data_IF_375995705896
#
_entry.id   IF_375995705896
#
_cell.length_a   1.000
_cell.length_b   1.000
_cell.length_c   1.000
_cell.angle_alpha   90.00
_cell.angle_beta   90.00
_cell.angle_gamma   90.00
#
_symmetry.space_group_name_H-M   'P 1'
#
loop_
_entity.id
_entity.type
_entity.pdbx_description
1 polymer ?
#
# COMPACT_ATOMS: atom_id res chain seq x y z
N UNK A 1 -26.39 -11.70 13.01
CA UNK A 1 -24.98 -12.56 13.26
C UNK A 1 -24.45 -12.48 12.03
N UNK A 2 -22.90 -11.49 12.49
CA UNK A 2 -22.17 -11.46 11.57
C UNK A 2 -21.36 -12.34 10.57
N UNK A 3 -21.26 -12.31 9.42
CA UNK A 3 -20.78 -13.43 8.29
C UNK A 3 -18.93 -13.03 8.16
N UNK A 4 -18.28 -13.56 8.92
CA UNK A 4 -16.90 -14.41 9.35
C UNK A 4 -16.07 -14.33 7.85
N UNK A 5 -16.20 -13.25 7.17
CA UNK A 5 -14.91 -13.40 5.79
C UNK A 5 -13.96 -13.90 6.16
N UNK A 6 -13.25 -15.14 6.37
CA UNK A 6 -12.65 -15.82 6.69
C UNK A 6 -11.77 -15.96 5.06
N UNK A 7 -10.97 -15.28 4.63
CA UNK A 7 -10.43 -15.35 3.52
C UNK A 7 -9.79 -16.65 3.59
N UNK A 8 -9.85 -17.60 2.74
CA UNK A 8 -9.22 -18.74 2.40
C UNK A 8 -8.24 -18.74 1.88
N UNK A 9 -6.61 -19.40 2.11
CA UNK A 9 -5.89 -19.32 1.29
C UNK A 9 -6.30 -20.45 0.38
N UNK A 10 -5.89 -19.82 -0.95
CA UNK A 10 -6.99 -20.91 -1.91
C UNK A 10 -5.50 -21.96 -1.75
N UNK A 11 -6.10 -22.59 -1.39
CA UNK A 11 -4.52 -24.07 -2.17
C UNK A 11 -4.81 -24.47 -3.09
N UNK A 12 -3.80 -24.42 -4.18
CA UNK A 12 -3.27 -24.67 -5.41
C UNK A 12 -3.81 -25.98 -5.60
N UNK A 13 -4.38 -26.84 -4.99
CA UNK A 13 -5.54 -28.18 -5.12
C UNK A 13 -6.98 -27.68 -5.91
N UNK A 14 -7.16 -25.66 -5.74
CA UNK A 14 -8.94 -26.05 -5.77
C UNK A 14 -8.99 -25.00 -7.51
N UNK A 15 -7.49 -24.75 -8.24
CA UNK A 15 -7.50 -23.43 -9.51
C UNK A 15 -8.03 -24.55 -10.43
N UNK A 16 -9.36 -24.19 -10.86
CA UNK A 16 -9.60 -25.21 -12.47
C UNK A 16 -9.23 -24.02 -13.37
N UNK A 17 -9.41 -25.78 -14.86
CA UNK A 17 -9.29 -24.84 -16.27
C UNK A 17 -10.10 -23.33 -16.40
N UNK A 18 -11.38 -23.60 -15.60
CA UNK A 18 -12.07 -22.26 -15.71
C UNK A 18 -11.75 -20.82 -14.70
N UNK A 19 -10.93 -21.30 -13.61
CA UNK A 19 -10.34 -20.12 -13.64
C UNK A 19 -9.26 -19.57 -13.83
N UNK A 20 -8.26 -20.30 -14.49
CA UNK A 20 -7.28 -19.58 -15.46
C UNK A 20 -7.84 -18.74 -16.82
N UNK A 21 -9.04 -19.54 -17.51
CA UNK A 21 -9.14 -18.52 -18.58
C UNK A 21 -10.31 -17.67 -17.84
N UNK A 22 -10.90 -17.34 -17.35
CA UNK A 22 -11.60 -16.15 -16.13
C UNK A 22 -10.53 -14.63 -15.94
N UNK A 23 -9.21 -15.43 -15.66
CA UNK A 23 -7.72 -14.24 -15.36
C UNK A 23 -7.58 -13.76 -16.62
N UNK A 24 -7.11 -14.34 -17.50
CA UNK A 24 -6.92 -14.07 -19.13
C UNK A 24 -7.75 -12.71 -19.57
N UNK A 25 -8.85 -12.29 -19.10
CA UNK A 25 -9.98 -11.13 -19.35
C UNK A 25 -9.61 -10.07 -18.12
N UNK A 26 -9.83 -10.61 -17.06
CA UNK A 26 -9.45 -9.84 -15.94
C UNK A 26 -8.16 -9.34 -15.75
N UNK A 27 -8.48 -7.67 -15.77
CA UNK A 27 -7.83 -6.67 -14.79
C UNK A 27 -7.48 -7.15 -13.23
N UNK A 28 -6.12 -7.63 -13.31
CA UNK A 28 -5.76 -7.84 -11.82
C UNK A 28 -5.70 -7.19 -10.84
N UNK A 29 -7.02 -6.94 -9.38
CA UNK A 29 -7.11 -5.97 -8.88
C UNK A 29 -6.16 -6.41 -8.01
N UNK A 30 -5.17 -4.92 -7.25
CA UNK A 30 -3.98 -5.64 -6.79
C UNK A 30 -4.55 -5.33 -5.06
N UNK A 31 -5.51 -5.44 -5.27
CA UNK A 31 -6.15 -4.81 -3.39
C UNK A 31 -7.49 -6.32 -3.22
N UNK A 32 -7.61 -7.00 -4.34
CA UNK A 32 -8.39 -8.42 -4.10
C UNK A 32 -7.53 -9.35 -2.32
N UNK A 33 -6.79 -9.32 -2.54
CA UNK A 33 -6.16 -10.03 -1.13
C UNK A 33 -5.55 -9.11 -0.34
N UNK A 34 -6.19 -8.00 -0.20
CA UNK A 34 -5.76 -7.04 0.70
C UNK A 34 -6.84 -6.93 1.74
N UNK A 35 -6.39 -6.79 2.82
CA UNK A 35 -7.83 -6.09 4.08
C UNK A 35 -7.92 -4.44 3.67
N UNK A 36 -9.63 -4.86 3.72
CA UNK A 36 -9.68 -3.17 3.42
C UNK A 36 -9.69 -2.28 4.48
N UNK A 37 -9.84 -0.75 4.75
CA UNK A 37 -9.83 -0.07 5.72
C UNK A 37 -8.36 -0.09 6.48
N UNK A 38 -7.13 -0.33 5.77
CA UNK A 38 -6.08 -0.16 6.19
C UNK A 38 -5.38 1.46 5.87
N UNK A 39 -4.48 1.86 6.71
CA UNK A 39 -3.79 2.94 6.49
C UNK A 39 -2.53 2.64 4.75
N UNK A 40 -2.36 3.86 4.68
CA UNK A 40 -1.27 3.33 3.18
C UNK A 40 0.25 2.32 3.57
N UNK A 41 0.55 2.76 4.60
CA UNK A 41 1.39 2.00 5.19
C UNK A 41 1.05 0.49 6.14
N UNK A 42 0.01 0.30 6.78
CA UNK A 42 -1.07 -1.42 6.84
C UNK A 42 -1.17 -1.75 5.13
N UNK A 43 -1.55 -1.16 3.78
CA UNK A 43 -1.34 -1.52 2.49
C UNK A 43 -0.22 -1.90 2.10
N UNK A 44 0.78 -1.00 2.79
CA UNK A 44 2.46 -1.31 2.15
C UNK A 44 3.00 -2.56 2.39
N UNK A 45 2.26 -2.73 4.34
CA UNK A 45 3.02 -3.91 4.44
C UNK A 45 2.06 -5.12 4.07
N UNK A 46 0.75 -4.95 3.93
CA UNK A 46 0.06 -6.09 3.47
C UNK A 46 0.50 -6.97 1.81
N UNK A 47 1.03 -5.81 1.70
CA UNK A 47 1.12 -5.92 -0.41
C UNK A 47 2.69 -6.63 -0.33
N UNK A 48 3.85 -6.12 0.92
CA UNK A 48 4.83 -7.07 0.98
C UNK A 48 4.67 -8.43 1.29
N UNK A 49 4.23 -8.53 2.07
CA UNK A 49 3.41 -10.01 2.78
C UNK A 49 2.67 -10.69 1.35
N UNK A 50 2.05 -10.28 0.98
CA UNK A 50 1.40 -11.05 -0.77
C UNK A 50 2.48 -11.43 -1.41
N UNK A 51 3.41 -10.37 -1.93
CA UNK A 51 4.44 -10.79 -2.50
C UNK A 51 5.25 -11.81 -2.70
N UNK A 52 5.84 -12.23 -0.97
CA UNK A 52 6.34 -12.70 -0.20
C UNK A 52 5.67 -14.53 -0.21
N UNK A 53 4.23 -14.52 0.10
CA UNK A 53 3.69 -15.34 -0.53
C UNK A 53 3.92 -15.78 -2.01
N UNK A 54 3.29 -14.94 -2.52
CA UNK A 54 4.04 -15.37 -4.43
C UNK A 54 5.11 -15.79 -4.39
N UNK A 55 5.99 -15.38 -4.07
CA UNK A 55 7.38 -15.50 -4.30
C UNK A 55 7.61 -17.27 -3.61
N UNK A 56 6.92 -17.44 -2.59
CA UNK A 56 6.71 -19.02 -1.88
C UNK A 56 6.24 -19.56 -2.90
N UNK A 57 4.93 -19.38 -3.52
CA UNK A 57 4.57 -20.56 -3.99
C UNK A 57 4.75 -20.85 -5.54
N UNK A 58 5.69 -19.86 -6.26
CA UNK A 58 6.50 -19.78 -7.22
C UNK A 58 7.17 -20.74 -6.86
N UNK A 59 8.59 -20.69 -6.17
CA UNK A 59 9.28 -21.68 -5.50
C UNK A 59 8.96 -23.03 -5.45
N UNK A 60 7.53 -23.06 -5.16
CA UNK A 60 6.86 -24.90 -5.12
C UNK A 60 6.63 -24.74 -6.60
N UNK A 61 6.28 -24.54 -7.32
CA UNK A 61 5.68 -24.68 -8.46
C UNK A 61 7.00 -24.97 -9.72
N UNK A 62 8.20 -24.08 -9.39
CA UNK A 62 9.31 -24.69 -9.77
C UNK A 62 9.61 -26.29 -9.70
N UNK A 63 9.76 -26.11 -8.61
CA UNK A 63 9.92 -27.95 -8.54
C UNK A 63 8.40 -28.75 -8.89
N UNK A 64 7.82 -28.70 -8.59
CA UNK A 64 6.34 -29.43 -9.23
C UNK A 64 7.00 -29.69 -10.76
N UNK A 65 7.22 -28.48 -11.63
CA UNK A 65 7.58 -28.41 -12.66
C UNK A 65 8.73 -29.10 -12.92
N UNK A 66 9.78 -29.14 -12.58
CA UNK A 66 10.96 -30.34 -12.55
C UNK A 66 10.47 -31.44 -12.36
N UNK A 67 9.66 -32.27 -11.40
CA UNK A 67 8.84 -33.40 -10.97
C UNK A 67 7.84 -33.70 -12.35
N UNK A 68 7.13 -32.92 -12.99
CA UNK A 68 6.52 -32.78 -13.83
C UNK A 68 7.19 -33.42 -14.85
N UNK A 69 8.25 -32.44 -15.44
CA UNK A 69 9.20 -33.05 -16.72
C UNK A 69 9.97 -34.14 -16.42
N UNK A 70 10.30 -34.28 -15.55
CA UNK A 70 10.98 -35.50 -15.29
C UNK A 70 10.23 -37.26 -15.38
N UNK A 71 9.02 -36.89 -15.25
CA UNK A 71 7.65 -37.58 -15.51
C UNK A 71 7.19 -38.01 -16.82
N UNK A 72 7.77 -36.64 -17.54
CA UNK A 72 6.74 -36.31 -18.81
C UNK A 72 5.29 -36.63 -18.55
N UNK A 73 4.70 -35.96 -17.74
CA UNK A 73 3.67 -34.92 -17.36
C UNK A 73 3.02 -33.99 -18.37
N UNK A 74 2.84 -33.81 -19.40
CA UNK A 74 2.89 -32.57 -20.60
C UNK A 74 1.74 -31.94 -20.09
N UNK A 75 0.47 -32.46 -19.54
CA UNK A 75 -0.60 -31.54 -18.88
C UNK A 75 -0.52 -30.67 -17.45
N UNK A 76 -0.12 -31.82 -16.45
CA UNK A 76 0.68 -31.02 -15.53
C UNK A 76 2.01 -29.84 -15.39
N UNK A 77 2.24 -29.82 -16.67
CA UNK A 77 3.64 -29.14 -16.85
C UNK A 77 3.17 -27.44 -17.88
N UNK A 78 2.03 -27.74 -18.78
CA UNK A 78 1.12 -26.61 -19.34
C UNK A 78 0.32 -26.19 -17.77
N UNK A 79 -0.66 -26.73 -17.33
CA UNK A 79 -1.09 -25.94 -15.97
C UNK A 79 0.04 -25.31 -15.43
N UNK A 80 0.93 -25.85 -14.68
CA UNK A 80 1.92 -25.36 -13.76
C UNK A 80 2.33 -23.94 -14.32
N UNK A 81 2.63 -23.79 -15.42
CA UNK A 81 3.41 -22.69 -16.29
C UNK A 81 2.35 -21.42 -16.28
N UNK A 82 1.04 -21.96 -16.25
CA UNK A 82 0.19 -20.97 -16.61
C UNK A 82 -0.40 -20.54 -15.04
N UNK A 83 -0.44 -21.59 -14.43
CA UNK A 83 -0.42 -20.57 -12.63
C UNK A 83 1.23 -19.60 -12.66
N UNK A 84 1.77 -20.12 -13.01
CA UNK A 84 3.60 -19.17 -12.50
C UNK A 84 3.34 -17.89 -13.64
N UNK A 85 2.89 -17.79 -14.60
CA UNK A 85 2.35 -17.04 -15.34
C UNK A 85 1.38 -15.44 -14.49
N UNK A 86 0.43 -16.47 -14.14
CA UNK A 86 -0.37 -15.52 -13.52
C UNK A 86 -0.01 -14.82 -12.29
N UNK A 87 0.66 -15.38 -11.74
CA UNK A 87 1.40 -15.27 -10.02
C UNK A 87 2.75 -13.71 -10.81
N UNK A 88 3.13 -14.24 -11.64
CA UNK A 88 4.19 -13.41 -12.10
C UNK A 88 3.51 -11.83 -12.28
N UNK A 89 2.21 -11.86 -13.31
CA UNK A 89 1.56 -10.99 -13.34
C UNK A 89 1.05 -10.17 -11.81
N UNK A 90 0.34 -10.94 -11.74
CA UNK A 90 -0.27 -10.21 -9.72
C UNK A 90 1.02 -9.82 -9.16
N UNK A 91 2.21 -10.34 -9.19
CA UNK A 91 3.93 -9.49 -8.40
C UNK A 91 3.80 -8.27 -9.40
N UNK A 92 3.77 -8.33 -10.34
CA UNK A 92 3.99 -7.18 -11.19
C UNK A 92 3.27 -5.71 -10.87
N UNK A 93 2.10 -6.35 -10.84
CA UNK A 93 0.83 -5.04 -10.46
C UNK A 93 0.61 -4.72 -8.74
N UNK A 94 1.22 -5.75 -8.40
CA UNK A 94 1.38 -5.07 -6.73
C UNK A 94 2.40 -4.39 -6.64
N UNK A 95 3.64 -4.81 -7.33
CA UNK A 95 4.57 -3.74 -7.39
C UNK A 95 4.45 -2.34 -7.90
N UNK A 96 3.67 -2.54 -9.12
CA UNK A 96 3.56 -0.76 -9.62
C UNK A 96 2.15 -0.21 -8.73
N UNK A 97 1.78 -0.94 -7.80
CA UNK A 97 0.38 -0.06 -6.85
C UNK A 97 1.72 0.56 -5.70
N UNK A 98 2.22 -0.20 -4.78
CA UNK A 98 3.11 -0.26 -4.15
C UNK A 98 4.06 0.99 -4.38
N UNK A 99 4.72 1.22 -6.03
CA UNK A 99 5.15 2.58 -6.00
C UNK A 99 4.23 3.72 -5.90
N UNK A 100 3.06 3.60 -5.67
CA UNK A 100 2.07 4.72 -6.12
C UNK A 100 2.07 5.08 -4.78
N UNK A 101 1.51 3.95 -3.52
CA UNK A 101 1.78 4.22 -2.24
C UNK A 101 3.24 4.69 -1.07
N UNK A 102 4.35 4.22 -2.04
CA UNK A 102 4.86 5.11 -1.36
C UNK A 102 5.55 6.29 -1.91
N UNK A 103 4.99 6.81 -2.74
CA UNK A 103 5.25 8.09 -3.21
C UNK A 103 3.79 8.91 -2.42
N UNK A 104 2.94 8.17 -1.91
CA UNK A 104 1.70 8.86 -1.20
C UNK A 104 2.09 8.76 -0.06
N UNK A 105 2.84 7.73 0.81
CA UNK A 105 3.81 8.15 1.99
C UNK A 105 4.67 9.11 2.08
N UNK A 106 5.88 9.28 0.97
CA UNK A 106 6.55 10.30 0.80
C UNK A 106 6.03 11.66 0.70
N UNK A 107 4.67 11.78 0.35
CA UNK A 107 4.33 13.07 0.22
C UNK A 107 3.46 13.73 1.24
N UNK A 108 3.29 12.56 2.20
CA UNK A 108 2.30 13.04 3.51
C UNK A 108 3.47 13.22 4.74
N UNK A 109 4.69 12.38 4.66
CA UNK A 109 5.83 13.05 5.40
C UNK A 109 6.24 14.09 4.83
N UNK A 110 6.64 14.65 3.37
CA UNK A 110 6.77 15.78 3.38
C UNK A 110 5.62 16.99 3.87
N UNK A 111 4.58 16.55 3.97
CA UNK A 111 3.51 17.73 4.44
C UNK A 111 3.69 17.95 5.79
N UNK A 112 4.46 16.55 6.39
CA UNK A 112 4.76 16.87 7.91
C UNK A 112 5.53 17.22 8.30
N UNK A 113 6.62 16.96 7.44
CA UNK A 113 8.07 17.53 7.82
C UNK A 113 8.64 18.90 7.87
N UNK A 114 7.98 20.02 6.74
CA UNK A 114 8.18 20.90 6.73
C UNK A 114 6.97 22.38 6.29
N UNK A 115 6.61 22.92 7.53
CA UNK A 115 5.82 23.38 7.61
C UNK A 115 4.35 24.03 7.31
N UNK A 116 3.13 22.98 7.65
CA UNK A 116 1.97 22.99 7.60
C UNK A 116 1.15 24.09 8.33
N UNK A 117 2.01 24.85 9.25
CA UNK A 117 1.66 25.85 10.67
C UNK A 117 1.97 27.58 10.11
N UNK A 118 2.91 27.76 9.18
CA UNK A 118 3.28 28.81 8.81
C UNK A 118 2.09 29.52 8.24
N UNK A 119 1.38 29.24 6.90
CA UNK A 119 0.90 29.59 6.34
C UNK A 119 -0.53 29.88 7.13
N UNK A 120 -0.82 28.83 8.27
CA UNK A 120 -2.16 28.92 9.01
C UNK A 120 -1.88 29.62 10.04
N UNK A 121 -0.64 29.91 10.62
CA UNK A 121 -0.31 30.91 11.83
C UNK A 121 -0.23 32.40 11.15
N UNK A 122 0.49 32.99 10.04
CA UNK A 122 0.16 33.89 8.81
C UNK A 122 -1.64 34.14 9.07
N UNK A 123 -2.57 33.62 8.62
CA UNK A 123 -3.40 33.87 8.49
C UNK A 123 -4.29 33.67 9.67
N UNK A 124 -3.60 33.25 10.50
CA UNK A 124 -4.17 33.65 12.15
C UNK A 124 -3.69 35.02 12.66
N UNK A 125 -3.20 35.53 12.62
CA UNK A 125 -2.23 36.92 13.08
C UNK A 125 -2.64 37.71 12.46
N UNK A 126 -2.89 37.81 10.99
CA UNK A 126 -3.60 38.77 9.73
C UNK A 126 -5.32 39.02 10.88
N UNK A 127 -5.78 37.35 10.99
CA UNK A 127 -6.97 37.64 11.63
C UNK A 127 -7.02 38.38 12.87
N UNK A 128 -6.14 38.20 13.63
CA UNK A 128 -5.92 38.67 15.01
C UNK A 128 -5.81 40.27 14.79
N UNK A 129 -4.92 40.87 14.23
CA UNK A 129 -4.37 42.48 13.92
C UNK A 129 -5.81 42.50 13.50
N UNK A 130 -6.76 42.26 12.95
CA UNK A 130 -7.77 42.98 12.40
C UNK A 130 -9.17 42.46 13.46
N UNK A 131 -9.20 42.08 14.51
CA UNK A 131 -9.96 41.78 15.38
C UNK A 131 -9.46 41.84 16.75
N UNK A 132 -8.58 42.14 17.22
CA UNK A 132 -8.57 42.58 18.57
C UNK A 132 -7.70 43.87 18.48
N UNK A 133 -7.74 44.55 20.08
CA UNK A 133 -7.04 46.29 19.88
C UNK A 133 -5.27 46.17 19.57
N UNK A 134 -4.89 46.77 19.30
CA UNK A 134 -3.67 47.07 19.51
C UNK A 134 -2.63 46.71 20.15
N UNK A 135 -3.25 46.82 21.50
CA UNK A 135 -2.19 46.66 22.40
C UNK A 135 -1.88 45.06 22.57
N UNK A 136 -3.48 44.43 22.64
CA UNK A 136 -3.68 43.17 23.21
C UNK A 136 -2.63 42.17 22.08
N UNK A 137 -2.89 42.52 20.61
CA UNK A 137 -2.00 41.95 19.55
C UNK A 137 -0.53 42.36 19.82
N UNK A 138 -0.30 43.46 19.98
CA UNK A 138 1.25 43.56 20.35
C UNK A 138 1.50 42.59 21.61
N UNK A 139 1.29 42.61 22.31
CA UNK A 139 1.45 41.19 23.71
C UNK A 139 1.73 40.21 23.11
N UNK A 140 0.78 39.56 22.41
CA UNK A 140 0.69 38.15 21.91
C UNK A 140 1.47 38.12 20.59
N UNK A 141 2.41 39.18 20.14
CA UNK A 141 2.85 38.81 18.60
C UNK A 141 4.36 38.49 19.98
N UNK A 142 4.80 39.81 20.26
CA UNK A 142 6.38 39.42 21.51
C UNK A 142 6.08 38.41 22.05
N UNK A 143 5.17 37.92 22.71
CA UNK A 143 5.32 36.82 23.35
C UNK A 143 5.55 35.70 22.42
N UNK A 144 4.54 35.55 20.98
CA UNK A 144 5.12 34.32 20.48
C UNK A 144 6.66 34.44 20.00
N UNK A 145 6.72 35.59 19.98
CA UNK A 145 8.33 35.74 19.23
C UNK A 145 9.53 35.64 19.85
N UNK A 146 9.56 35.95 21.67
CA UNK A 146 9.82 34.97 22.27
C UNK A 146 9.93 33.81 22.78
N UNK A 147 9.09 33.06 22.59
CA UNK A 147 9.18 31.36 22.32
C UNK A 147 9.26 31.12 21.23
N UNK A 148 9.35 31.66 20.15
CA UNK A 148 10.11 31.20 18.83
C UNK A 148 11.72 31.00 18.67
N UNK A 149 12.38 32.21 19.80
CA UNK A 149 13.95 32.26 20.19
C UNK A 149 14.13 31.42 21.23
N UNK A 150 13.49 31.02 22.01
CA UNK A 150 13.72 29.77 22.90
C UNK A 150 13.75 28.52 22.59
N UNK A 151 13.26 28.02 21.72
CA UNK A 151 13.03 27.15 21.01
C UNK A 151 13.85 26.60 19.67
N UNK A 152 14.49 28.04 19.03
CA UNK A 152 16.00 28.04 18.22
C UNK A 152 17.30 27.75 18.57
N UNK A 153 17.19 28.35 19.97
CA UNK A 153 18.32 27.53 21.09
C UNK A 153 18.94 26.38 21.49
#
# INVERSE_FOLDING_TARGET
MGASLLVRPLLISQLTRKDVELVKKKEIDPYQNIPKGLSDQGIWNAMNKRIDEIDSIRRSIRKQLHLATAKNKQDELIQLKDISSLLLEERVVLNNEMKQIKQRIKQKSRGTNDRPQETLALAFMMIAQKKLPQAVFANIRDEAAMKIVLHKA
#
